data_IF_938064871473
#
_entry.id   IF_938064871473
#
_cell.length_a   1.000
_cell.length_b   1.000
_cell.length_c   1.000
_cell.angle_alpha   90.00
_cell.angle_beta   90.00
_cell.angle_gamma   90.00
#
_symmetry.space_group_name_H-M   'P 1'
#
loop_
_entity.id
_entity.type
_entity.pdbx_description
1 polymer ?
#
# COMPACT_ATOMS: atom_id res chain seq x y z
N UNK A 1 11.87 15.41 10.38
CA UNK A 1 11.48 14.37 11.47
C UNK A 1 10.04 13.80 10.45
N UNK A 2 9.81 12.82 9.77
CA UNK A 2 8.79 12.76 9.27
C UNK A 2 8.26 11.55 9.48
N UNK A 3 6.85 11.42 10.65
CA UNK A 3 6.28 10.98 11.65
C UNK A 3 5.53 9.43 10.63
N UNK A 4 5.82 8.50 11.36
CA UNK A 4 5.24 7.21 10.90
C UNK A 4 3.59 8.01 11.29
N UNK A 5 3.01 7.92 10.37
CA UNK A 5 1.46 7.90 10.26
C UNK A 5 0.86 6.47 10.36
N UNK A 6 0.81 5.73 11.14
CA UNK A 6 -0.22 4.40 11.10
C UNK A 6 -1.17 4.48 11.15
N UNK A 7 -1.83 4.57 9.61
CA UNK A 7 -3.46 5.20 9.75
C UNK A 7 -3.58 4.54 8.08
N UNK A 8 -4.88 4.04 7.84
CA UNK A 8 -5.12 3.65 6.93
C UNK A 8 -5.93 3.58 5.77
N UNK A 9 -5.12 5.13 5.61
CA UNK A 9 -4.64 5.24 4.33
C UNK A 9 -4.14 6.76 3.94
N UNK A 10 -3.35 6.60 2.94
CA UNK A 10 -2.22 8.09 2.49
C UNK A 10 -2.12 8.34 1.45
N UNK A 11 -1.96 9.44 0.69
CA UNK A 11 -1.81 9.81 -0.58
C UNK A 11 0.00 10.50 -0.50
N UNK A 12 0.22 10.48 -1.87
CA UNK A 12 1.53 11.18 -2.28
C UNK A 12 1.45 11.76 -3.76
N UNK A 13 1.85 13.17 -4.60
CA UNK A 13 1.92 13.72 -5.39
C UNK A 13 2.73 12.43 -6.30
N UNK A 14 2.25 12.27 -7.47
CA UNK A 14 2.65 11.66 -8.43
C UNK A 14 4.54 11.98 -9.22
N UNK A 15 4.71 13.50 -8.97
CA UNK A 15 5.99 13.83 -9.32
C UNK A 15 7.00 13.67 -8.22
N UNK A 16 6.66 13.71 -6.57
CA UNK A 16 7.37 12.65 -5.68
C UNK A 16 8.14 11.05 -6.31
N UNK A 17 7.51 10.85 -6.71
CA UNK A 17 7.58 8.98 -7.07
C UNK A 17 7.88 8.99 -8.47
N UNK A 18 9.02 7.80 -8.64
CA UNK A 18 9.38 7.18 -9.79
C UNK A 18 8.95 6.02 -9.96
N UNK A 19 8.53 5.01 -8.85
CA UNK A 19 8.20 3.38 -8.48
C UNK A 19 7.51 3.74 -7.41
N UNK A 20 6.70 2.21 -7.78
CA UNK A 20 5.62 2.02 -6.32
C UNK A 20 5.98 0.39 -6.09
N UNK A 21 7.17 0.00 -4.98
CA UNK A 21 7.04 -1.42 -4.19
C UNK A 21 5.50 -1.64 -3.22
N UNK A 22 5.11 -2.76 -3.79
CA UNK A 22 4.14 -3.45 -2.89
C UNK A 22 4.59 -4.66 -2.35
N UNK A 23 4.62 -4.98 -0.66
CA UNK A 23 5.48 -5.95 -0.74
C UNK A 23 3.58 -6.36 0.63
N UNK A 24 2.85 -7.09 0.14
CA UNK A 24 1.55 -7.42 0.82
C UNK A 24 1.44 -8.73 0.90
N UNK A 25 1.76 -9.37 2.55
CA UNK A 25 1.90 -10.46 2.51
C UNK A 25 0.63 -11.99 2.66
N UNK A 26 -0.46 -10.98 3.03
CA UNK A 26 -1.79 -11.90 2.45
C UNK A 26 -2.63 -10.92 2.64
N UNK A 27 -4.43 -11.13 1.75
CA UNK A 27 -5.57 -10.43 1.82
C UNK A 27 -5.09 -9.86 0.43
N UNK A 28 -6.25 -9.05 0.19
CA UNK A 28 -6.40 -8.81 -1.72
C UNK A 28 -5.33 -7.55 -1.72
N UNK A 29 -5.16 -7.08 -2.99
CA UNK A 29 -4.40 -6.13 -3.69
C UNK A 29 -5.20 -5.63 -4.66
N UNK A 30 -6.21 -4.53 -4.43
CA UNK A 30 -6.97 -4.13 -5.60
C UNK A 30 -6.12 -2.79 -6.12
N UNK A 31 -5.41 -2.51 -7.32
CA UNK A 31 -4.77 -1.67 -7.99
C UNK A 31 -5.88 -1.03 -9.30
N UNK A 32 -5.97 0.29 -9.34
CA UNK A 32 -6.55 0.99 -10.24
C UNK A 32 -5.28 1.83 -10.74
N UNK A 33 -5.31 1.90 -12.09
CA UNK A 33 -4.29 2.89 -12.41
C UNK A 33 -5.39 4.08 -13.01
N UNK A 34 -4.91 5.16 -13.39
CA UNK A 34 -5.73 6.70 -13.62
C UNK A 34 -5.47 7.26 -13.46
N UNK A 35 -5.85 9.02 -14.23
CA UNK A 35 -5.34 10.15 -14.58
C UNK A 35 -5.05 11.02 -13.50
N UNK A 36 -5.58 10.15 -12.41
CA UNK A 36 -4.93 11.49 -11.14
C UNK A 36 -3.85 11.54 -10.78
N UNK A 37 -3.35 12.92 -10.29
CA UNK A 37 -2.27 13.27 -10.38
C UNK A 37 -1.36 12.84 -8.56
N UNK A 38 -2.17 12.11 -7.88
CA UNK A 38 -1.71 11.53 -6.98
C UNK A 38 -2.07 10.13 -6.91
N UNK A 39 -1.25 9.33 -6.23
CA UNK A 39 -1.36 8.33 -5.89
C UNK A 39 -1.89 8.07 -4.40
N UNK A 40 -3.20 7.70 -4.44
CA UNK A 40 -4.34 6.90 -2.95
C UNK A 40 -3.61 5.58 -2.48
N UNK A 41 -3.33 5.44 -1.17
CA UNK A 41 -3.48 3.38 -1.04
C UNK A 41 -4.59 3.46 0.64
N UNK A 42 -5.18 2.73 0.56
CA UNK A 42 -6.25 2.53 1.38
C UNK A 42 -6.10 1.26 2.09
N UNK A 43 -5.71 0.90 3.32
CA UNK A 43 -5.93 -0.58 4.13
C UNK A 43 -7.26 -0.48 4.72
N UNK A 44 -8.12 -1.57 4.08
CA UNK A 44 -9.30 -2.45 4.67
C UNK A 44 -9.09 -2.70 6.33
N UNK A 45 -10.51 -2.52 7.12
CA UNK A 45 -10.21 -2.94 8.42
C UNK A 45 -10.64 -1.60 9.60
N UNK A 46 -10.83 -1.79 10.69
CA UNK A 46 -11.16 -0.59 12.01
C UNK A 46 -10.19 -1.09 12.62
N UNK A 47 -9.63 0.34 13.28
CA UNK A 47 -8.30 -0.06 14.43
C UNK A 47 -8.01 -1.36 14.57
N UNK A 48 -6.88 -1.20 13.12
CA UNK A 48 -6.14 -2.27 13.77
C UNK A 48 -4.85 -1.46 14.14
N UNK A 49 -3.99 -2.42 15.06
CA UNK A 49 -3.04 -2.06 15.78
C UNK A 49 -2.00 -1.92 15.13
N UNK A 50 -1.19 -0.05 15.57
CA UNK A 50 -0.22 0.44 14.48
C UNK A 50 1.21 -0.38 14.23
N UNK A 51 1.21 -1.47 14.89
CA UNK A 51 2.10 -3.06 14.37
C UNK A 51 1.61 -3.55 13.45
N UNK A 52 0.05 -3.63 13.16
CA UNK A 52 -0.23 -4.49 12.51
C UNK A 52 -0.78 -4.10 11.00
N UNK A 53 -1.27 -2.47 11.16
CA UNK A 53 -1.46 -1.57 10.22
C UNK A 53 -0.68 -1.78 8.95
N UNK A 54 -0.75 -1.06 7.71
CA UNK A 54 0.15 -1.20 6.34
C UNK A 54 0.74 0.41 6.90
N UNK A 55 2.33 -0.01 6.60
CA UNK A 55 3.49 0.70 6.58
C UNK A 55 4.17 1.29 5.79
N UNK A 56 4.33 2.21 5.49
CA UNK A 56 4.82 2.50 4.07
C UNK A 56 6.48 3.66 4.62
N UNK A 57 7.20 4.00 3.66
CA UNK A 57 7.77 5.03 3.70
C UNK A 57 8.44 5.47 1.87
N UNK A 58 9.04 6.71 1.92
CA UNK A 58 9.37 7.03 0.30
C UNK A 58 11.20 7.17 0.42
N UNK A 59 11.77 6.59 -0.34
CA UNK A 59 13.11 6.83 -0.03
C UNK A 59 13.55 6.79 -1.67
N UNK A 60 14.63 7.62 -2.07
CA UNK A 60 14.98 8.05 -3.32
C UNK A 60 13.84 8.33 -4.40
N UNK A 61 12.70 8.36 -4.04
CA UNK A 61 11.71 8.13 -4.85
C UNK A 61 10.99 6.81 -5.49
N UNK A 62 11.30 6.60 -4.39
CA UNK A 62 10.21 4.79 -4.23
C UNK A 62 9.30 4.72 -3.47
N UNK A 63 8.63 4.46 -3.31
CA UNK A 63 7.08 4.51 -2.77
C UNK A 63 7.15 2.56 -2.22
N UNK A 64 7.62 2.56 -0.54
CA UNK A 64 7.66 1.29 -0.60
C UNK A 64 6.56 0.77 0.71
N UNK A 65 5.26 0.32 0.23
CA UNK A 65 4.42 0.03 0.58
C UNK A 65 4.29 -1.75 1.84
N UNK A 66 4.02 -2.02 2.66
CA UNK A 66 4.17 -3.02 3.23
C UNK A 66 2.91 -3.27 4.61
N UNK A 67 2.77 -4.43 4.25
CA UNK A 67 1.68 -5.45 4.79
C UNK A 67 1.79 -4.87 6.64
N UNK A 68 2.78 -5.02 7.23
CA UNK A 68 2.86 -3.87 8.43
C UNK A 68 3.96 -3.11 8.94
N UNK A 69 4.00 -3.58 10.31
CA UNK A 69 5.56 -2.61 10.78
C UNK A 69 6.55 -4.14 10.17
N UNK A 70 7.77 -3.52 10.18
CA UNK A 70 8.54 -4.62 10.25
C UNK A 70 8.96 -5.63 11.93
N UNK A 71 9.65 -6.86 11.78
CA UNK A 71 9.39 -7.74 12.77
C UNK A 71 8.20 -7.87 13.76
N UNK A 72 6.88 -7.52 13.14
CA UNK A 72 6.03 -7.52 13.86
C UNK A 72 5.25 -8.96 13.68
N UNK A 73 4.93 -9.82 15.37
CA UNK A 73 4.45 -11.29 14.92
C UNK A 73 3.24 -10.48 14.87
N UNK A 74 2.48 -10.88 14.06
CA UNK A 74 0.83 -10.75 13.61
C UNK A 74 -0.03 -12.04 13.26
N UNK A 75 -0.80 -11.90 13.69
CA UNK A 75 -2.17 -12.74 13.40
C UNK A 75 -2.96 -11.92 12.77
N UNK A 76 -3.20 -11.81 11.86
CA UNK A 76 -4.58 -11.38 10.69
C UNK A 76 -5.05 -12.02 9.84
N UNK A 77 -6.67 -11.90 9.55
CA UNK A 77 -6.98 -12.77 9.09
C UNK A 77 -7.02 -12.30 7.37
N UNK A 78 -6.83 -12.52 6.82
CA UNK A 78 -6.88 -12.52 4.94
C UNK A 78 -7.87 -11.71 4.47
N UNK A 79 -9.02 -12.06 5.17
CA UNK A 79 -10.44 -11.01 4.88
C UNK A 79 -10.74 -9.78 5.57
N UNK A 80 -9.93 -9.71 6.31
CA UNK A 80 -10.13 -8.56 6.88
C UNK A 80 -9.31 -7.46 6.36
N UNK A 81 -8.31 -7.92 5.73
CA UNK A 81 -6.77 -6.89 5.59
C UNK A 81 -7.09 -6.70 3.86
N UNK A 82 -7.66 -5.60 2.87
CA UNK A 82 -7.65 -5.52 1.75
C UNK A 82 -6.77 -4.34 1.23
N UNK A 83 -5.88 -4.50 0.57
CA UNK A 83 -5.16 -2.35 0.21
C UNK A 83 -6.23 -2.58 -1.40
N UNK A 84 -6.43 -1.17 -1.43
CA UNK A 84 -6.92 -0.39 -2.55
C UNK A 84 -5.97 0.15 -2.73
N UNK A 85 -5.46 0.57 -3.78
CA UNK A 85 -4.29 1.53 -4.70
C UNK A 85 -4.61 2.01 -5.62
N UNK A 86 -4.66 3.17 -5.53
CA UNK A 86 -4.57 4.14 -7.02
C UNK A 86 -3.57 4.47 -7.59
N UNK A 87 -3.17 4.34 -8.52
CA UNK A 87 -2.39 4.86 -9.09
C UNK A 87 -1.70 5.42 -10.29
N UNK A 88 -1.30 7.14 -10.47
CA UNK A 88 -1.07 7.78 -11.35
C UNK A 88 -0.11 7.06 -12.97
N UNK A 89 -1.50 7.39 -14.14
CA UNK A 89 -0.54 6.55 -15.19
C UNK A 89 0.65 6.86 -15.74
N UNK A 90 1.84 5.58 -15.54
CA UNK A 90 3.20 5.84 -15.73
C UNK A 90 3.92 5.74 -15.02
N UNK A 91 3.68 5.47 -13.35
CA UNK A 91 4.47 5.29 -12.50
C UNK A 91 4.88 3.64 -12.60
N UNK A 92 6.03 3.13 -12.15
CA UNK A 92 6.42 1.57 -11.83
C UNK A 92 5.78 1.19 -11.01
N UNK A 93 4.91 -0.05 -11.06
CA UNK A 93 4.37 -0.63 -10.25
C UNK A 93 5.00 -2.16 -10.22
N UNK A 94 5.62 -2.46 -8.65
CA UNK A 94 5.64 -4.00 -8.83
C UNK A 94 5.25 -4.34 -7.12
N UNK A 95 4.62 -5.27 -7.45
CA UNK A 95 3.38 -5.88 -6.17
C UNK A 95 4.14 -7.49 -5.96
N UNK A 96 4.37 -8.02 -4.76
CA UNK A 96 5.24 -8.67 -4.29
C UNK A 96 4.34 -9.53 -3.03
N UNK A 97 3.66 -10.78 -3.31
CA UNK A 97 2.42 -11.10 -2.18
C UNK A 97 2.96 -12.48 -1.89
N UNK A 98 2.36 -13.12 -1.09
CA UNK A 98 2.79 -14.44 -0.77
C UNK A 98 1.63 -15.16 -0.86
N UNK A 99 0.61 -14.65 -0.16
CA UNK A 99 -0.98 -15.43 0.14
C UNK A 99 -2.19 -14.35 -0.33
N UNK A 100 -2.34 -14.05 -1.29
CA UNK A 100 -3.26 -12.54 -1.52
C UNK A 100 -3.71 -12.80 -3.31
N UNK A 101 -4.71 -12.11 -2.85
CA UNK A 101 -5.53 -12.01 -4.46
C UNK A 101 -5.02 -10.69 -5.00
N UNK A 102 -4.60 -10.15 -6.79
CA UNK A 102 -4.61 -9.14 -6.74
C UNK A 102 -5.60 -8.65 -8.26
N UNK A 103 -5.85 -7.68 -7.60
CA UNK A 103 -7.06 -7.49 -9.01
C UNK A 103 -6.60 -6.36 -9.71
N UNK A 104 -6.12 -6.02 -10.75
CA UNK A 104 -5.53 -4.59 -11.35
C UNK A 104 -6.39 -4.15 -12.96
N UNK A 105 -6.63 -3.14 -12.47
CA UNK A 105 -7.69 -2.87 -13.60
C UNK A 105 -7.34 -1.09 -13.84
N UNK A 106 -7.58 -0.65 -15.39
CA UNK A 106 -7.50 0.39 -16.00
C UNK A 106 -8.57 1.18 -16.03
N UNK A 107 -8.76 2.42 -15.87
CA UNK A 107 -9.93 3.51 -15.35
C UNK A 107 -9.47 4.28 -16.58
#
# INVERSE_FOLDING_TARGET
>A
MVGLIGGLSFTYLANEIKAVEVYWRSGEVEIIESDNAELSAKESGNELQEDTAMHYFLDDGVLRIRFCASGAKIQVNALDKHLSLEVPKGIDLSVYTTDGEIDARNN
#
